data_IF_502545433350
#
_entry.id   IF_502545433350
#
_cell.length_a   1.000
_cell.length_b   1.000
_cell.length_c   1.000
_cell.angle_alpha   90.00
_cell.angle_beta   90.00
_cell.angle_gamma   90.00
#
_symmetry.space_group_name_H-M   'P 1'
#
loop_
_entity.id
_entity.type
_entity.pdbx_description
1 polymer ?
#
# COMPACT_ATOMS: atom_id res chain seq x y z
N UNK A 1 -1.55 -4.68 -2.90
CA UNK A 1 0.31 -5.21 -2.82
C UNK A 1 0.18 -5.49 -4.41
N UNK A 2 1.60 -5.11 -4.51
CA UNK A 2 2.12 -4.91 -5.80
C UNK A 2 2.49 -6.18 -6.31
N UNK A 3 2.57 -7.45 -5.73
CA UNK A 3 3.11 -8.86 -5.92
C UNK A 3 2.04 -10.09 -4.58
N UNK A 4 2.47 -11.06 -5.24
CA UNK A 4 1.47 -12.15 -4.87
C UNK A 4 2.36 -12.36 -3.38
N UNK A 5 3.66 -12.30 -4.15
CA UNK A 5 4.76 -12.61 -2.48
C UNK A 5 4.49 -12.00 -1.36
N UNK A 6 4.14 -10.60 -1.47
CA UNK A 6 3.63 -10.27 -0.55
C UNK A 6 2.47 -10.40 0.49
N UNK A 7 1.94 -11.31 -0.18
CA UNK A 7 0.37 -12.01 0.51
C UNK A 7 0.63 -12.66 1.90
N UNK A 8 2.11 -13.09 1.93
CA UNK A 8 2.35 -13.78 3.26
C UNK A 8 2.14 -12.64 4.56
N UNK A 9 2.85 -11.59 4.27
CA UNK A 9 3.08 -10.49 5.20
C UNK A 9 1.28 -9.53 5.30
N UNK A 10 0.93 -9.63 4.00
CA UNK A 10 -0.47 -8.66 4.11
C UNK A 10 -1.84 -9.18 4.64
N UNK A 11 -1.83 -10.91 4.71
CA UNK A 11 -2.78 -11.85 5.50
C UNK A 11 -2.72 -11.75 6.70
N UNK A 12 -1.66 -10.76 7.01
CA UNK A 12 -1.38 -10.69 8.93
C UNK A 12 -2.60 -9.85 9.07
N UNK A 13 -2.51 -8.35 8.64
CA UNK A 13 -2.92 -7.11 8.41
C UNK A 13 -4.69 -7.66 8.29
N UNK A 14 -4.96 -8.19 6.99
CA UNK A 14 -6.04 -8.77 6.56
C UNK A 14 -7.08 -10.03 7.81
N UNK A 15 -5.96 -10.69 8.42
CA UNK A 15 -6.22 -11.11 9.65
C UNK A 15 -6.83 -10.53 11.05
N UNK A 16 -6.21 -9.38 11.04
CA UNK A 16 -6.45 -8.65 11.89
C UNK A 16 -7.51 -7.19 12.06
N UNK A 17 -7.88 -7.15 10.79
CA UNK A 17 -8.60 -6.41 10.07
C UNK A 17 -10.43 -7.47 10.43
N UNK A 18 -10.39 -8.63 10.38
CA UNK A 18 -11.31 -9.65 10.46
C UNK A 18 -11.53 -9.85 12.06
N UNK A 19 -10.22 -9.45 12.98
CA UNK A 19 -10.51 -9.54 14.53
C UNK A 19 -11.14 -8.41 14.94
N UNK A 20 -11.33 -7.54 14.14
CA UNK A 20 -12.25 -6.35 14.39
C UNK A 20 -13.18 -6.00 13.94
N UNK A 21 -13.76 -6.97 13.37
CA UNK A 21 -15.04 -6.69 12.58
C UNK A 21 -15.08 -5.87 11.05
N UNK A 22 -14.02 -5.38 10.65
CA UNK A 22 -13.71 -4.39 9.80
C UNK A 22 -13.52 -5.12 8.54
N UNK A 23 -14.30 -4.65 7.11
CA UNK A 23 -14.95 -5.57 6.59
C UNK A 23 -13.50 -4.67 5.40
N UNK A 24 -13.09 -5.86 4.59
CA UNK A 24 -11.70 -5.34 3.51
C UNK A 24 -12.05 -6.07 2.12
N UNK A 25 -11.19 -5.87 1.09
CA UNK A 25 -10.96 -6.32 0.17
C UNK A 25 -9.08 -6.17 0.22
N UNK A 26 -8.94 -7.35 -0.45
CA UNK A 26 -7.45 -7.56 -0.50
C UNK A 26 -7.20 -7.78 -2.25
N UNK A 27 -6.34 -6.97 -2.94
CA UNK A 27 -5.94 -7.01 -4.29
C UNK A 27 -4.47 -7.04 -4.55
N UNK A 28 -3.96 -7.59 -5.85
CA UNK A 28 -2.77 -7.56 -5.74
C UNK A 28 -2.79 -6.80 -7.61
N UNK A 29 -2.36 -5.57 -7.36
CA UNK A 29 -2.18 -4.59 -8.68
C UNK A 29 -0.57 -4.32 -8.39
N UNK A 30 -0.09 -4.69 -9.91
CA UNK A 30 1.64 -3.80 -9.56
C UNK A 30 1.44 -2.51 -10.45
N UNK A 31 1.39 -1.37 -9.49
CA UNK A 31 1.56 0.05 -10.67
C UNK A 31 2.45 -0.10 -11.37
N UNK A 32 3.87 -0.47 -11.22
CA UNK A 32 4.88 -0.78 -12.61
C UNK A 32 4.25 -1.47 -13.95
N UNK A 33 3.83 -2.81 -13.80
CA UNK A 33 3.31 -3.74 -14.92
C UNK A 33 2.34 -3.06 -15.33
N UNK A 34 1.39 -3.09 -14.60
CA UNK A 34 0.16 -2.51 -14.85
C UNK A 34 -0.46 -1.74 -14.44
N UNK A 35 0.22 -0.57 -14.99
CA UNK A 35 -0.17 1.45 -14.73
C UNK A 35 -1.82 1.84 -14.70
N UNK A 36 -2.82 1.28 -16.04
CA UNK A 36 -3.93 1.18 -16.54
C UNK A 36 -4.81 1.01 -15.20
N UNK A 37 -4.31 -0.11 -15.01
CA UNK A 37 -5.60 -1.12 -14.13
C UNK A 37 -5.41 -0.47 -12.71
N UNK A 38 -4.19 -0.56 -12.28
CA UNK A 38 -3.80 0.51 -10.78
C UNK A 38 -4.68 1.90 -10.60
N UNK A 39 -4.45 2.36 -11.81
CA UNK A 39 -4.59 4.14 -12.16
C UNK A 39 -6.48 3.66 -11.97
N UNK A 40 -7.33 3.02 -12.53
CA UNK A 40 -8.81 2.71 -12.53
C UNK A 40 -9.25 2.18 -11.31
N UNK A 41 -8.13 0.79 -10.70
CA UNK A 41 -8.57 0.64 -9.15
C UNK A 41 -8.61 1.54 -8.66
N UNK A 42 -7.56 2.54 -8.08
CA UNK A 42 -7.59 3.24 -6.64
C UNK A 42 -8.48 4.81 -7.40
N UNK A 43 -8.61 5.33 -8.44
CA UNK A 43 -9.34 5.95 -8.82
C UNK A 43 -11.22 5.67 -8.10
N UNK A 44 -11.62 4.29 -8.38
CA UNK A 44 -12.70 3.68 -8.43
C UNK A 44 -12.85 3.67 -6.73
N UNK A 45 -11.60 3.18 -5.81
CA UNK A 45 -11.56 2.80 -5.03
C UNK A 45 -12.76 3.89 -3.31
N UNK A 46 -12.46 5.19 -3.87
CA UNK A 46 -13.64 5.91 -2.98
C UNK A 46 -15.23 5.69 -3.30
N UNK A 47 -15.19 5.50 -4.63
CA UNK A 47 -16.57 5.30 -5.10
C UNK A 47 -17.03 4.12 -4.71
N UNK A 48 -16.01 2.93 -4.21
CA UNK A 48 -16.67 1.73 -3.44
C UNK A 48 -17.03 1.79 -1.95
N UNK A 49 -16.65 2.98 -1.34
CA UNK A 49 -16.96 2.92 -0.09
C UNK A 49 -15.47 3.14 0.88
N UNK A 50 -14.78 2.85 0.06
CA UNK A 50 -13.17 2.41 0.80
C UNK A 50 -12.76 3.69 1.51
N UNK A 51 -12.36 3.57 2.68
CA UNK A 51 -11.92 4.90 3.70
C UNK A 51 -10.60 4.75 3.63
N UNK A 52 -9.91 3.69 4.12
CA UNK A 52 -8.54 3.39 3.78
C UNK A 52 -7.73 2.41 2.81
N UNK A 53 -6.40 2.97 2.27
CA UNK A 53 -6.05 2.04 1.64
C UNK A 53 -4.85 1.74 2.45
N UNK A 54 -4.48 0.33 2.62
CA UNK A 54 -3.56 -0.45 3.14
C UNK A 54 -2.64 -0.80 1.85
N UNK A 55 -1.09 -0.53 1.61
CA UNK A 55 -0.37 -0.37 0.53
C UNK A 55 0.86 -1.16 0.88
N UNK A 56 1.01 -2.67 0.95
CA UNK A 56 2.12 -3.01 0.76
C UNK A 56 3.32 -3.16 -0.24
N UNK A 57 4.40 -2.75 -0.12
CA UNK A 57 5.47 -2.54 -0.99
C UNK A 57 6.73 -2.72 -0.64
N UNK A 58 7.81 -3.62 -1.81
CA UNK A 58 9.08 -3.94 -1.50
C UNK A 58 9.56 -2.93 -2.23
N UNK A 59 11.26 -3.50 -2.29
CA UNK A 59 11.97 -2.35 -2.84
C UNK A 59 12.25 -1.42 -3.32
N UNK A 60 12.44 -0.49 -3.97
CA UNK A 60 11.62 0.87 -4.60
C UNK A 60 10.30 1.20 -4.32
N UNK A 61 9.59 0.80 -3.19
CA UNK A 61 7.94 1.27 -2.82
C UNK A 61 7.66 2.38 -3.40
N UNK A 62 7.27 2.00 -4.37
CA UNK A 62 6.26 3.43 -4.99
C UNK A 62 4.78 3.22 -4.62
N UNK A 63 4.17 2.23 -4.65
CA UNK A 63 2.49 1.49 -4.21
C UNK A 63 1.87 2.69 -3.93
N UNK A 64 2.40 2.64 -1.68
CA UNK A 64 2.23 4.23 -1.34
C UNK A 64 1.66 4.97 -1.84
N UNK A 65 2.45 5.51 -2.01
CA UNK A 65 2.42 6.87 -2.75
C UNK A 65 1.73 7.15 -3.95
N UNK A 66 1.73 6.33 -4.69
CA UNK A 66 0.84 6.63 -5.77
C UNK A 66 -0.46 6.19 -5.74
N UNK A 67 -0.90 5.51 -4.73
CA UNK A 67 -1.85 5.60 -4.14
C UNK A 67 -2.23 6.44 -3.39
N UNK A 68 -1.45 7.17 -2.54
CA UNK A 68 -2.15 8.49 -1.79
C UNK A 68 -2.34 9.57 -2.87
N UNK A 69 -1.52 9.75 -4.19
CA UNK A 69 -1.69 10.73 -5.32
C UNK A 69 -2.76 10.49 -5.54
N UNK A 70 -3.32 9.52 -5.78
CA UNK A 70 -4.91 9.06 -6.75
C UNK A 70 -6.35 8.97 -5.76
N UNK A 71 -5.79 8.37 -4.60
CA UNK A 71 -6.70 8.32 -3.38
C UNK A 71 -7.21 9.30 -2.40
N UNK A 72 -8.10 10.31 -2.21
CA UNK A 72 -8.25 11.25 -1.23
C UNK A 72 -8.01 11.15 0.14
N UNK A 73 -8.41 9.85 0.59
CA UNK A 73 -8.49 8.84 1.77
C UNK A 73 -7.29 8.83 2.27
N UNK A 74 -6.68 8.66 3.64
CA UNK A 74 -5.60 8.18 3.99
C UNK A 74 -4.57 6.48 3.14
N UNK A 75 -3.87 6.52 3.43
CA UNK A 75 -2.86 5.51 3.00
C UNK A 75 -2.07 5.18 4.11
N UNK A 76 -1.82 3.69 4.18
CA UNK A 76 -0.91 3.07 5.20
C UNK A 76 0.10 2.29 4.71
N UNK A 77 1.33 2.96 4.14
CA UNK A 77 2.48 1.87 3.82
C UNK A 77 3.29 1.46 4.54
N UNK A 78 3.20 -0.07 3.90
CA UNK A 78 3.96 -1.04 4.58
C UNK A 78 5.42 -1.27 4.00
N UNK A 79 6.62 -1.60 4.18
CA UNK A 79 7.88 -1.35 3.20
C UNK A 79 7.78 -2.69 4.28
N UNK A 80 8.13 -3.74 2.48
CA UNK A 80 8.53 -5.34 2.49
C UNK A 80 9.41 -5.30 2.83
N UNK A 81 10.80 -6.69 3.73
CA UNK A 81 11.82 -6.84 3.55
C UNK A 81 12.21 -7.26 2.22
N UNK A 82 12.99 -7.07 1.38
CA UNK A 82 13.62 -7.67 0.48
C UNK A 82 14.72 -8.29 0.27
N UNK A 83 14.95 -8.80 -0.58
CA UNK A 83 16.50 -9.80 -0.84
C UNK A 83 17.98 -8.73 -0.85
N UNK A 84 17.65 -7.67 -0.64
CA UNK A 84 19.15 -6.73 -1.16
C UNK A 84 19.21 -5.75 -0.13
N UNK A 85 18.06 -4.75 0.33
CA UNK A 85 18.30 -4.09 1.67
C UNK A 85 17.31 -4.37 3.22
N UNK A 86 16.60 -5.26 3.29
CA UNK A 86 15.90 -6.04 4.04
C UNK A 86 14.88 -4.97 4.14
N UNK A 87 14.28 -4.76 3.45
CA UNK A 87 13.30 -3.77 3.70
C UNK A 87 13.83 -2.01 3.81
N UNK A 88 15.04 -1.78 3.99
CA UNK A 88 15.27 -0.59 4.15
C UNK A 88 15.12 0.78 3.06
N UNK A 89 15.26 -0.23 2.12
CA UNK A 89 14.99 0.55 0.48
C UNK A 89 13.38 0.92 0.42
N UNK A 90 12.85 -0.25 1.01
CA UNK A 90 11.35 0.27 1.01
C UNK A 90 10.90 0.87 1.70
N UNK A 91 11.25 1.24 3.18
CA UNK A 91 10.93 2.35 4.41
C UNK A 91 11.93 3.91 3.44
N UNK A 92 12.83 3.75 3.11
CA UNK A 92 13.20 4.89 2.70
C UNK A 92 12.56 5.39 1.33
N UNK A 93 12.31 4.50 0.68
CA UNK A 93 10.78 5.45 -0.67
C UNK A 93 9.84 5.64 0.44
N UNK A 94 9.51 4.86 1.27
CA UNK A 94 7.52 5.35 2.06
C UNK A 94 7.86 6.21 2.31
N UNK A 95 8.86 6.82 3.35
CA UNK A 95 9.02 7.66 4.13
C UNK A 95 10.05 9.64 3.40
N UNK A 96 10.82 9.23 2.24
CA UNK A 96 11.17 9.99 1.77
C UNK A 96 10.17 10.62 0.81
N UNK A 97 8.82 10.32 0.80
CA UNK A 97 7.83 11.21 -0.49
C UNK A 97 7.81 12.52 0.21
N UNK A 98 7.35 13.57 -0.83
CA UNK A 98 7.33 14.81 -0.72
C UNK A 98 6.36 15.10 0.48
N UNK A 99 6.62 15.97 0.99
CA UNK A 99 5.52 16.69 2.17
C UNK A 99 3.94 16.51 1.04
N UNK A 100 2.86 16.72 1.87
CA UNK A 100 1.26 16.99 0.99
C UNK A 100 0.96 15.31 1.32
N UNK A 101 1.64 14.26 1.05
CA UNK A 101 1.36 12.99 0.84
C UNK A 101 0.30 12.55 1.85
N UNK A 102 -1.14 12.16 1.42
CA UNK A 102 -1.84 11.58 2.48
C UNK A 102 -1.45 10.43 3.38
N UNK A 103 -0.28 9.77 2.93
CA UNK A 103 0.33 8.62 3.41
C UNK A 103 0.42 8.40 4.82
N UNK A 104 0.17 7.66 5.11
CA UNK A 104 0.25 7.21 6.52
C UNK A 104 1.59 5.56 6.52
N UNK A 105 2.81 6.05 7.27
CA UNK A 105 3.53 5.52 7.50
C UNK A 105 4.35 5.04 8.43
N UNK A 106 4.15 3.19 8.04
CA UNK A 106 4.48 2.50 9.20
C UNK A 106 6.00 2.35 9.48
N UNK A 107 6.19 2.89 10.76
CA UNK A 107 7.22 3.03 11.55
C UNK A 107 7.93 4.55 11.61
N UNK A 108 7.14 5.35 10.90
CA UNK A 108 7.55 6.91 10.97
C UNK A 108 6.51 8.02 11.95
N UNK A 109 5.51 7.48 12.48
CA UNK A 109 4.27 7.59 13.28
C UNK A 109 5.09 8.19 14.91
#
# INVERSE_FOLDING_TARGET
MGSDSDLKVMSKAAATLEKFGIDYEMTIISAHRMPDVFFDWAKAAEGKGIKVIIAGAGMAAHLPGMCAALFPMPVIGIPMSGKNLEGMDALYSIVQMPPRSEERRVGKE
#
